data_IF_648803085708
#
_entry.id   IF_648803085708
#
_cell.length_a   1.000
_cell.length_b   1.000
_cell.length_c   1.000
_cell.angle_alpha   90.00
_cell.angle_beta   90.00
_cell.angle_gamma   90.00
#
_symmetry.space_group_name_H-M   'P 1'
#
loop_
_entity.id
_entity.type
_entity.pdbx_description
1 polymer ?
#
# COMPACT_ATOMS: atom_id res chain seq x y z
N UNK A 1 1.21 18.93 4.98
CA UNK A 1 -0.13 17.67 4.73
C UNK A 1 0.08 16.58 5.09
N UNK A 2 -0.88 16.21 5.58
CA UNK A 2 -0.77 14.10 6.10
C UNK A 2 -0.45 12.74 5.66
N UNK A 3 0.35 12.90 6.09
CA UNK A 3 0.84 11.92 5.64
C UNK A 3 0.54 10.25 6.36
N UNK A 4 -0.12 9.01 5.52
CA UNK A 4 -0.30 7.74 6.09
C UNK A 4 0.07 7.30 5.68
N UNK A 5 0.36 5.87 6.59
CA UNK A 5 1.23 4.63 6.62
C UNK A 5 0.66 3.81 7.44
N UNK A 6 -0.38 2.86 6.16
CA UNK A 6 -1.17 1.56 6.36
C UNK A 6 0.52 0.55 6.44
N UNK A 7 0.78 -0.19 7.79
CA UNK A 7 1.72 -1.04 8.13
C UNK A 7 3.01 -0.30 8.58
N UNK A 8 2.60 0.04 9.29
CA UNK A 8 3.82 1.11 10.08
C UNK A 8 4.47 0.67 11.17
N UNK A 9 4.23 -0.78 11.66
CA UNK A 9 4.88 -1.42 12.19
C UNK A 9 5.83 -2.14 11.48
N UNK A 10 5.97 -2.45 10.32
CA UNK A 10 6.71 -3.69 9.63
C UNK A 10 8.01 -2.81 9.06
N UNK A 11 9.11 -3.61 8.36
CA UNK A 11 10.29 -3.48 8.38
C UNK A 11 10.40 -2.59 7.57
N UNK A 12 9.51 -2.04 6.73
CA UNK A 12 9.54 -1.09 5.68
C UNK A 12 8.55 0.51 6.10
N UNK A 13 7.57 0.04 6.68
CA UNK A 13 6.79 1.26 7.38
C UNK A 13 7.74 1.88 8.52
N UNK A 14 8.11 1.73 9.48
CA UNK A 14 9.26 2.17 10.59
C UNK A 14 9.89 2.97 9.74
N UNK A 15 11.58 3.00 8.57
CA UNK A 15 12.27 3.40 8.52
C UNK A 15 11.59 4.58 7.56
N UNK A 16 10.27 3.92 6.57
CA UNK A 16 9.56 4.98 6.28
C UNK A 16 9.16 6.25 7.29
N UNK A 17 8.52 5.93 8.22
CA UNK A 17 8.22 7.33 9.07
C UNK A 17 9.55 8.05 9.82
N UNK A 18 10.45 7.19 9.69
CA UNK A 18 11.33 8.37 9.68
C UNK A 18 12.09 9.76 8.77
N UNK A 19 12.37 8.56 7.91
CA UNK A 19 12.43 9.54 6.48
C UNK A 19 11.50 10.20 6.29
N UNK A 20 10.28 10.10 6.47
CA UNK A 20 9.19 10.89 6.07
C UNK A 20 9.63 12.59 6.39
N UNK A 21 10.13 12.55 7.69
CA UNK A 21 10.16 13.44 8.43
C UNK A 21 10.89 14.83 7.65
N UNK A 22 11.58 14.72 6.72
CA UNK A 22 12.62 15.71 5.97
C UNK A 22 11.27 16.45 5.34
N UNK A 23 9.94 16.09 5.17
CA UNK A 23 9.09 16.08 4.11
C UNK A 23 7.89 16.29 4.88
N UNK A 24 7.67 15.73 5.90
CA UNK A 24 6.35 16.64 6.60
C UNK A 24 6.48 16.39 8.56
N UNK A 25 5.73 16.98 9.06
CA UNK A 25 5.55 17.14 10.12
C UNK A 25 4.29 16.43 10.38
N UNK A 26 3.27 15.63 9.75
CA UNK A 26 2.10 15.13 9.75
C UNK A 26 2.18 13.85 9.48
N UNK A 27 2.65 13.05 10.31
CA UNK A 27 2.38 11.51 9.95
C UNK A 27 1.29 10.89 10.78
N UNK A 28 0.13 10.09 9.77
CA UNK A 28 -0.39 9.00 11.06
C UNK A 28 0.27 7.95 10.79
N UNK A 29 0.28 6.63 11.74
CA UNK A 29 0.89 6.05 11.62
C UNK A 29 -0.01 4.65 11.92
N UNK A 30 -0.61 3.63 10.97
CA UNK A 30 -1.72 2.75 10.84
C UNK A 30 -1.17 1.48 11.23
N UNK A 31 -1.43 0.62 12.11
CA UNK A 31 -1.54 -0.96 12.50
C UNK A 31 -1.94 -1.51 13.49
N UNK A 32 -2.19 -3.04 14.05
CA UNK A 32 -3.30 -3.23 14.83
C UNK A 32 -2.51 -2.80 16.34
N UNK A 33 -1.43 -2.89 16.33
CA UNK A 33 -0.82 -1.94 18.08
C UNK A 33 0.31 -0.65 17.04
N UNK A 34 -0.24 0.45 16.65
CA UNK A 34 0.82 1.32 16.62
C UNK A 34 1.42 2.31 17.56
N UNK A 35 2.71 2.11 17.11
CA UNK A 35 3.73 2.76 18.08
C UNK A 35 4.37 4.17 17.44
N UNK A 36 4.48 5.53 18.31
CA UNK A 36 4.91 6.35 17.26
C UNK A 36 6.60 6.06 17.35
N UNK A 37 6.93 6.63 16.14
CA UNK A 37 8.58 6.82 15.88
C UNK A 37 9.21 7.99 15.46
N UNK A 38 8.42 8.97 15.80
CA UNK A 38 8.49 9.71 16.78
C UNK A 38 7.51 11.19 17.40
N UNK A 39 8.25 11.92 17.91
CA UNK A 39 6.91 13.09 18.67
C UNK A 39 6.49 13.69 17.79
N UNK A 40 4.75 13.31 18.40
CA UNK A 40 4.27 14.05 17.06
C UNK A 40 3.02 13.17 16.02
N UNK A 41 3.44 12.31 16.44
CA UNK A 41 2.94 11.09 14.91
C UNK A 41 1.43 11.03 15.61
N UNK A 42 0.60 10.86 14.97
CA UNK A 42 -0.76 10.06 15.16
C UNK A 42 -0.72 8.65 15.19
N UNK A 43 -1.35 7.84 16.21
CA UNK A 43 -1.71 6.72 16.27
C UNK A 43 -2.78 6.45 15.89
N UNK A 44 -3.11 5.68 14.93
CA UNK A 44 -4.47 5.08 14.86
C UNK A 44 -4.30 3.61 14.37
N UNK A 45 -4.88 3.17 15.44
CA UNK A 45 -5.21 1.22 15.65
C UNK A 45 -6.11 1.20 14.49
N UNK A 46 -5.67 -0.23 13.68
CA UNK A 46 -6.46 -0.38 12.57
C UNK A 46 -5.97 -2.19 12.25
N UNK A 47 -6.67 -3.03 11.80
CA UNK A 47 -7.03 -4.27 11.45
C UNK A 47 -7.13 -4.06 9.70
N UNK A 48 -6.31 -4.52 9.01
CA UNK A 48 -5.79 -4.36 7.73
C UNK A 48 -7.41 -5.29 6.91
N UNK A 49 -8.02 -6.40 7.65
CA UNK A 49 -9.09 -7.17 7.88
C UNK A 49 -10.32 -6.57 7.76
N UNK A 50 -10.15 -5.32 8.30
CA UNK A 50 -11.33 -4.33 8.82
C UNK A 50 -11.46 -3.19 7.41
N UNK A 51 -12.17 -3.43 6.27
CA UNK A 51 -12.16 -2.75 5.25
C UNK A 51 -12.86 -1.76 5.51
N UNK A 52 -14.41 -1.61 6.12
CA UNK A 52 -14.48 -0.58 6.41
C UNK A 52 -13.50 0.59 6.97
N UNK A 53 -13.22 0.54 7.93
CA UNK A 53 -12.44 1.14 9.01
C UNK A 53 -11.88 1.80 8.26
N UNK A 54 -10.93 1.47 6.96
CA UNK A 54 -9.86 1.86 6.12
C UNK A 54 -10.26 3.13 5.53
N UNK A 55 -11.24 3.55 5.19
CA UNK A 55 -11.96 5.40 5.14
C UNK A 55 -11.42 5.93 6.22
N UNK A 56 -12.11 5.89 7.34
CA UNK A 56 -11.12 6.88 9.31
C UNK A 56 -10.13 6.83 9.00
N UNK A 57 -9.41 5.58 8.37
CA UNK A 57 -7.82 5.28 8.68
C UNK A 57 -6.69 6.63 7.82
N UNK A 58 -7.83 6.90 6.62
CA UNK A 58 -7.14 7.25 4.97
C UNK A 58 -7.39 8.70 5.21
N UNK A 59 -8.54 9.13 5.85
CA UNK A 59 -9.36 10.24 6.26
C UNK A 59 -8.60 11.45 6.34
N UNK A 60 -8.44 12.60 5.52
CA UNK A 60 -7.55 13.89 5.43
C UNK A 60 -6.32 13.50 5.24
N UNK A 61 -5.87 12.33 4.55
CA UNK A 61 -4.26 12.20 4.05
C UNK A 61 -4.53 12.61 2.61
N UNK A 62 -3.26 13.23 2.60
CA UNK A 62 -2.99 13.69 0.81
C UNK A 62 -1.55 12.65 0.30
N UNK A 63 -1.22 11.58 1.18
CA UNK A 63 -0.53 10.61 1.12
C UNK A 63 -0.71 9.72 1.45
N UNK A 64 -0.98 8.25 0.83
CA UNK A 64 -1.09 7.28 1.49
C UNK A 64 -0.51 6.11 1.38
N UNK A 65 0.44 5.68 2.30
CA UNK A 65 2.01 4.46 1.90
C UNK A 65 0.94 3.00 1.98
N UNK A 66 1.25 2.02 1.32
CA UNK A 66 1.05 0.83 1.17
C UNK A 66 1.97 0.17 1.81
N UNK A 67 2.13 -0.46 3.02
CA UNK A 67 3.51 -1.12 3.63
C UNK A 67 3.11 -2.52 3.98
N UNK A 68 2.00 -2.69 3.94
CA UNK A 68 1.38 -3.89 4.53
C UNK A 68 2.00 -5.05 3.93
N UNK A 69 2.30 -6.31 4.72
CA UNK A 69 2.02 -7.55 4.38
C UNK A 69 1.76 -8.41 5.11
N UNK A 70 0.62 -9.41 3.78
CA UNK A 70 -0.07 -10.05 4.43
C UNK A 70 0.46 -11.33 5.17
N UNK A 71 -0.16 -12.72 5.61
CA UNK A 71 0.58 -14.14 6.06
C UNK A 71 1.13 -14.54 4.20
N UNK A 72 2.35 -15.30 4.41
CA UNK A 72 2.70 -15.41 2.69
C UNK A 72 2.15 -16.86 2.30
N UNK A 73 0.71 -16.92 2.35
CA UNK A 73 -0.11 -18.04 2.43
C UNK A 73 -0.93 -18.22 0.97
N UNK A 74 -0.84 -18.63 0.27
CA UNK A 74 -1.90 -18.52 -1.18
C UNK A 74 -3.17 -18.40 -0.86
N UNK A 75 -3.81 -18.90 -0.26
CA UNK A 75 -5.04 -18.59 0.67
C UNK A 75 -5.92 -17.46 0.97
N UNK A 76 -4.91 -17.07 1.78
CA UNK A 76 -4.85 -15.56 2.29
C UNK A 76 -5.03 -14.86 1.24
N UNK A 77 -3.99 -15.10 0.79
CA UNK A 77 -3.41 -13.76 -0.72
C UNK A 77 -4.39 -13.22 -1.65
N UNK A 78 -4.92 -14.55 -1.55
CA UNK A 78 -6.23 -14.26 -2.59
C UNK A 78 -7.65 -14.01 -2.50
N UNK A 79 -8.39 -14.13 -0.66
CA UNK A 79 -8.96 -13.61 -0.31
C UNK A 79 -9.03 -12.13 0.18
N UNK A 80 -7.94 -12.12 0.36
CA UNK A 80 -7.33 -10.63 1.22
C UNK A 80 -6.40 -9.38 0.24
N UNK A 81 -6.05 -9.45 -0.38
CA UNK A 81 -5.03 -8.69 -1.39
C UNK A 81 -6.20 -7.93 -2.43
N UNK A 82 -6.99 -8.50 -2.78
CA UNK A 82 -7.97 -7.88 -3.94
C UNK A 82 -8.77 -6.87 -2.64
N UNK A 83 -9.35 -7.49 -2.11
CA UNK A 83 -10.66 -6.91 -1.42
C UNK A 83 -10.08 -5.46 -0.35
N UNK A 84 -9.15 -5.77 0.12
CA UNK A 84 -8.12 -4.54 0.10
C UNK A 84 -7.72 -3.71 -0.48
N UNK A 85 -7.20 -3.78 -1.30
CA UNK A 85 -6.56 -2.95 -1.83
C UNK A 85 -7.94 -2.21 -2.74
N UNK A 86 -8.72 -2.91 -3.35
CA UNK A 86 -9.97 -1.99 -3.85
C UNK A 86 -10.92 -1.12 -2.81
N UNK A 87 -10.84 -1.42 -1.69
CA UNK A 87 -11.10 -0.48 -0.06
C UNK A 87 -10.02 1.01 -0.09
N UNK A 88 -8.67 0.13 -0.32
CA UNK A 88 -7.76 1.55 -0.31
C UNK A 88 -7.84 2.57 -1.42
N UNK A 89 -7.95 2.21 -2.62
CA UNK A 89 -8.12 2.92 -3.94
C UNK A 89 -9.63 3.60 -3.99
N UNK A 90 -10.84 3.12 -3.51
CA UNK A 90 -11.66 3.83 -2.76
C UNK A 90 -11.89 4.74 -1.95
N UNK A 91 -10.57 4.43 -0.51
CA UNK A 91 -10.79 5.36 0.24
C UNK A 91 -9.79 6.83 -0.25
N UNK A 92 -8.77 6.19 -1.10
CA UNK A 92 -7.67 7.00 -1.55
C UNK A 92 -8.57 7.94 -2.44
N UNK A 93 -9.21 7.69 -3.49
CA UNK A 93 -9.88 8.63 -4.55
C UNK A 93 -11.01 10.06 -3.56
N UNK A 94 -11.79 8.76 -2.39
CA UNK A 94 -12.98 9.74 -1.81
C UNK A 94 -11.93 11.13 -0.98
N UNK A 95 -10.73 11.09 -1.00
CA UNK A 95 -10.45 11.60 0.24
C UNK A 95 -9.32 12.21 -0.35
N UNK A 96 -8.91 12.63 -2.05
CA UNK A 96 -8.34 12.92 -3.07
C UNK A 96 -6.62 12.72 -2.57
N UNK A 97 -6.52 11.69 -1.88
CA UNK A 97 -5.28 11.23 -1.63
C UNK A 97 -4.69 10.52 -2.96
N UNK A 98 -3.39 10.52 -2.67
CA UNK A 98 -2.29 10.24 -3.87
C UNK A 98 -1.96 8.48 -3.00
N UNK A 99 -2.05 7.49 -3.64
CA UNK A 99 -1.92 6.35 -3.09
C UNK A 99 -0.09 6.64 -3.50
N UNK A 100 0.72 5.45 -2.85
CA UNK A 100 2.14 5.30 -2.81
C UNK A 100 1.93 3.30 -2.60
N UNK A 101 2.12 2.70 -3.60
CA UNK A 101 1.92 1.00 -2.91
C UNK A 101 3.51 0.62 -3.31
N UNK A 102 3.72 -0.24 -1.97
CA UNK A 102 5.18 -0.94 -1.78
C UNK A 102 4.60 -2.41 -2.42
N UNK A 103 5.16 -2.20 -3.71
CA UNK A 103 5.11 -3.94 -3.83
C UNK A 103 5.99 -4.67 -3.85
N UNK A 104 6.20 -6.13 -4.62
CA UNK A 104 7.26 -6.97 -4.74
C UNK A 104 7.50 -7.20 -6.38
N UNK A 105 8.59 -8.18 -6.32
CA UNK A 105 8.67 -8.48 -7.40
C UNK A 105 7.86 -10.05 -8.25
N UNK A 106 7.02 -10.59 -7.46
CA UNK A 106 6.10 -11.44 -7.83
C UNK A 106 5.39 -11.62 -9.53
N UNK A 107 4.88 -10.33 -9.79
CA UNK A 107 4.48 -10.09 -10.82
C UNK A 107 5.01 -9.97 -12.02
N UNK A 108 6.53 -9.88 -12.30
CA UNK A 108 7.37 -10.76 -13.38
C UNK A 108 7.54 -11.31 -13.61
N UNK A 109 8.11 -11.49 -14.59
CA UNK A 109 8.45 -12.92 -15.83
C UNK A 109 10.12 -13.03 -15.09
N UNK A 110 10.20 -14.41 -14.79
CA UNK A 110 11.42 -15.41 -13.89
C UNK A 110 12.56 -14.77 -14.74
N UNK A 111 12.51 -14.42 -15.93
CA UNK A 111 13.82 -14.13 -16.92
C UNK A 111 14.07 -12.88 -16.94
N UNK A 112 13.23 -12.00 -16.21
CA UNK A 112 13.44 -10.43 -16.19
C UNK A 112 14.01 -9.90 -14.76
N UNK A 113 14.17 -10.53 -14.04
CA UNK A 113 14.56 -10.82 -12.60
C UNK A 113 15.99 -10.15 -12.35
N UNK A 114 17.13 -10.98 -13.51
CA UNK A 114 18.05 -10.37 -13.26
C UNK A 114 18.37 -9.08 -13.75
N UNK A 115 17.72 -8.23 -14.23
CA UNK A 115 17.31 -6.67 -15.42
C UNK A 115 16.11 -6.60 -15.10
N UNK A 116 15.70 -6.06 -13.97
CA UNK A 116 14.41 -5.67 -13.94
C UNK A 116 13.97 -4.16 -13.99
N UNK A 117 13.44 -3.81 -14.67
CA UNK A 117 13.18 -1.88 -14.75
C UNK A 117 11.36 -2.09 -14.84
N UNK A 118 10.87 -0.77 -14.66
CA UNK A 118 9.65 -0.59 -14.57
C UNK A 118 8.35 -0.83 -16.57
N UNK A 119 9.47 -1.18 -16.74
CA UNK A 119 9.11 -1.80 -18.53
C UNK A 119 9.26 -3.15 -18.55
N UNK A 120 9.57 -3.96 -17.20
CA UNK A 120 9.65 -5.30 -17.35
C UNK A 120 8.31 -6.10 -17.77
N UNK A 121 8.62 -7.31 -18.42
CA UNK A 121 7.36 -8.31 -18.76
C UNK A 121 6.66 -8.67 -17.60
N UNK A 122 5.38 -7.85 -17.24
CA UNK A 122 4.65 -8.86 -16.69
C UNK A 122 4.20 -10.28 -16.51
N UNK A 123 4.23 -11.04 -16.34
CA UNK A 123 4.18 -12.23 -16.57
C UNK A 123 4.60 -13.75 -15.56
N UNK A 124 2.78 -13.86 -14.90
CA UNK A 124 3.40 -13.95 -13.49
C UNK A 124 3.60 -15.75 -13.59
N UNK A 125 4.30 -16.26 -13.14
CA UNK A 125 4.65 -17.76 -13.43
C UNK A 125 4.11 -18.54 -11.81
N UNK A 126 3.61 -17.21 -10.55
CA UNK A 126 3.23 -18.23 -9.93
C UNK A 126 1.94 -17.56 -9.78
N UNK A 127 1.28 -18.41 -9.03
CA UNK A 127 -0.66 -18.22 -8.37
C UNK A 127 -0.27 -16.68 -7.54
N UNK A 128 0.95 -16.84 -6.85
CA UNK A 128 1.19 -15.20 -5.90
C UNK A 128 1.45 -14.32 -6.61
N UNK A 129 2.00 -14.38 -7.88
CA UNK A 129 2.10 -13.36 -8.63
C UNK A 129 1.06 -13.01 -9.72
N UNK A 130 0.37 -13.98 -9.67
CA UNK A 130 -1.17 -13.67 -10.13
C UNK A 130 -2.31 -12.67 -9.48
N UNK A 131 -1.93 -12.98 -8.45
CA UNK A 131 -2.61 -12.14 -7.29
C UNK A 131 -1.96 -10.75 -7.30
N UNK A 132 -0.73 -10.84 -7.27
CA UNK A 132 0.15 -9.34 -7.14
C UNK A 132 -0.47 -8.11 -8.73
N UNK A 133 -0.49 -9.12 -9.85
CA UNK A 133 -0.25 -8.85 -11.20
C UNK A 133 -1.98 -8.14 -10.60
N UNK A 134 -2.89 -8.93 -10.47
CA UNK A 134 -4.47 -8.76 -10.00
C UNK A 134 -4.19 -6.73 -9.65
N UNK A 135 -3.57 -6.68 -8.45
CA UNK A 135 -3.66 -5.62 -7.51
C UNK A 135 -2.91 -4.54 -8.21
N UNK A 136 -2.31 -4.78 -9.12
CA UNK A 136 -1.50 -3.69 -10.00
C UNK A 136 -2.32 -3.33 -10.73
N UNK A 137 -2.95 -3.69 -11.65
CA UNK A 137 -4.00 -3.74 -12.22
C UNK A 137 -5.01 -2.66 -11.84
N UNK A 138 -5.31 -3.31 -10.87
CA UNK A 138 -6.26 -2.55 -10.15
C UNK A 138 -6.11 -0.84 -9.80
N UNK A 139 -5.19 -0.82 -9.00
CA UNK A 139 -4.02 0.65 -9.37
C UNK A 139 -4.45 1.07 -10.49
N UNK A 140 -3.74 0.58 -11.93
CA UNK A 140 -3.65 1.22 -12.99
C UNK A 140 -4.82 1.36 -13.61
N UNK A 141 -5.58 0.49 -13.58
CA UNK A 141 -6.98 1.15 -13.83
C UNK A 141 -7.73 2.35 -13.15
N UNK A 142 -7.60 2.35 -12.02
CA UNK A 142 -7.70 3.57 -11.57
C UNK A 142 -7.35 4.42 -11.65
N UNK A 143 -6.20 4.69 -11.95
CA UNK A 143 -5.32 6.39 -12.56
C UNK A 143 -5.70 6.25 -14.27
N UNK A 144 -5.78 5.56 -14.94
CA UNK A 144 -6.27 5.55 -16.04
C UNK A 144 -7.68 5.97 -16.66
N UNK A 145 -8.47 5.80 -15.25
CA UNK A 145 -9.66 5.98 -14.97
C UNK A 145 -10.43 7.61 -14.54
N UNK A 146 -8.65 8.39 -14.29
CA UNK A 146 -8.53 9.63 -13.48
C UNK A 146 -9.11 9.62 -12.27
N UNK A 147 -9.18 8.42 -11.88
CA UNK A 147 -9.46 8.39 -10.08
C UNK A 147 -9.11 8.34 -9.11
N UNK A 148 -7.47 8.20 -9.19
CA UNK A 148 -6.48 8.22 -8.20
C UNK A 148 -5.26 8.86 -8.89
N UNK A 149 -4.48 9.35 -8.29
CA UNK A 149 -3.14 9.56 -8.73
C UNK A 149 -2.05 8.28 -7.60
N UNK A 150 -1.27 7.75 -8.45
CA UNK A 150 -0.45 6.67 -7.73
C UNK A 150 0.90 6.22 -8.16
N UNK A 151 1.95 5.74 -7.21
CA UNK A 151 3.14 5.79 -7.74
C UNK A 151 3.18 3.97 -6.66
N UNK A 152 3.77 3.04 -7.61
CA UNK A 152 4.37 1.51 -7.00
C UNK A 152 5.72 1.52 -7.71
N UNK A 153 5.78 1.22 -5.99
CA UNK A 153 7.32 1.11 -5.76
C UNK A 153 7.65 -0.11 -5.27
#
# INVERSE_FOLDING_TARGET
>A
MLHTILGSGGAIGTPLARELRAYTNSIRLVSRHPRAVSPGDELFAHDAGDLAGLDKAIAGSAVVYVTIGFEYKLSVWRSTWPPFMKAVIEACSRHNARLVFFDNMYLYAANAVPHMTEDAVIDQPSEKGKVRAQVHRMIFEAVEAGRLQALVA
#
